data_IF_914305073825
#
_entry.id   IF_914305073825
#
_cell.length_a   1.000
_cell.length_b   1.000
_cell.length_c   1.000
_cell.angle_alpha   90.00
_cell.angle_beta   90.00
_cell.angle_gamma   90.00
#
_symmetry.space_group_name_H-M   'P 1'
#
loop_
_entity.id
_entity.type
_entity.pdbx_description
1 polymer ?
#
# COMPACT_ATOMS: atom_id res chain seq x y z
N UNK A 1 -12.80 14.13 5.77
CA UNK A 1 -11.71 12.87 5.01
C UNK A 1 -12.46 11.59 5.03
N UNK A 2 -12.71 11.73 3.88
CA UNK A 2 -13.54 10.29 3.59
C UNK A 2 -12.26 8.94 3.27
N UNK A 3 -12.45 7.63 3.36
CA UNK A 3 -11.79 6.91 3.45
C UNK A 3 -12.17 5.99 2.37
N UNK A 4 -12.36 5.70 1.81
CA UNK A 4 -13.13 4.58 0.81
C UNK A 4 -12.31 3.52 -0.53
N UNK A 5 -12.28 2.78 -1.50
CA UNK A 5 -11.74 1.76 -2.10
C UNK A 5 -11.85 2.83 -3.21
N UNK A 6 -10.49 2.76 -3.99
CA UNK A 6 -10.39 3.58 -4.94
C UNK A 6 -11.21 2.99 -6.48
N UNK A 7 -11.09 3.83 -7.15
CA UNK A 7 -12.63 3.54 -8.70
C UNK A 7 -11.64 4.04 -9.64
N UNK A 8 -11.75 4.12 -10.93
CA UNK A 8 -10.93 3.61 -11.92
C UNK A 8 -10.56 5.26 -12.16
N UNK A 9 -11.87 6.03 -11.72
CA UNK A 9 -11.64 7.57 -12.07
C UNK A 9 -10.72 8.80 -10.93
N UNK A 10 -9.84 7.26 -10.03
CA UNK A 10 -8.94 7.98 -9.19
C UNK A 10 -7.91 7.97 -10.06
N UNK A 11 -7.67 6.95 -10.78
CA UNK A 11 -6.09 6.75 -11.46
C UNK A 11 -5.58 8.24 -12.16
N UNK A 12 -5.83 8.92 -12.47
CA UNK A 12 -4.94 10.63 -12.76
C UNK A 12 -4.54 11.22 -11.58
N UNK A 13 -5.20 10.87 -10.19
CA UNK A 13 -5.05 11.80 -8.91
C UNK A 13 -3.87 10.70 -8.23
N UNK A 14 -3.76 9.73 -8.51
CA UNK A 14 -3.50 8.62 -8.02
C UNK A 14 -1.68 8.55 -8.23
N UNK A 15 -2.15 8.11 -9.89
CA UNK A 15 -0.63 8.59 -10.56
C UNK A 15 0.23 9.88 -9.68
N UNK A 16 -0.54 10.65 -9.90
CA UNK A 16 0.33 12.04 -8.93
C UNK A 16 1.02 11.77 -7.73
N UNK A 17 0.07 10.94 -6.50
CA UNK A 17 0.23 10.73 -5.31
C UNK A 17 1.54 9.74 -5.59
N UNK A 18 1.39 8.59 -6.29
CA UNK A 18 2.68 7.43 -6.41
C UNK A 18 3.80 8.25 -6.58
N UNK A 19 3.82 8.83 -7.46
CA UNK A 19 4.97 9.74 -8.12
C UNK A 19 5.73 10.81 -7.24
N UNK A 20 4.97 11.37 -6.38
CA UNK A 20 5.44 12.22 -5.08
C UNK A 20 5.67 11.07 -3.92
N UNK A 21 5.20 10.02 -3.78
CA UNK A 21 5.86 9.44 -2.63
C UNK A 21 7.01 8.56 -3.43
N UNK A 22 7.23 8.52 -4.37
CA UNK A 22 8.75 7.54 -5.24
C UNK A 22 9.78 9.04 -5.23
N UNK A 23 9.25 9.90 -5.15
CA UNK A 23 9.98 10.70 -5.17
C UNK A 23 10.47 11.28 -3.70
N UNK A 24 9.66 11.10 -3.03
CA UNK A 24 10.37 11.43 -1.70
C UNK A 24 10.46 10.31 -0.89
N UNK A 25 10.34 8.94 -1.46
CA UNK A 25 11.60 7.79 -0.86
C UNK A 25 12.94 7.77 -1.93
N UNK A 26 13.47 8.15 -2.27
CA UNK A 26 13.99 7.94 -3.47
C UNK A 26 13.96 6.91 -4.40
N UNK A 27 12.75 6.36 -4.45
CA UNK A 27 12.64 5.52 -5.80
C UNK A 27 13.06 5.66 -6.98
N UNK A 28 14.20 5.17 -7.51
CA UNK A 28 13.84 5.49 -9.31
C UNK A 28 13.46 4.69 -10.13
N UNK A 29 13.15 5.01 -11.34
CA UNK A 29 12.50 4.03 -12.63
C UNK A 29 11.07 4.61 -12.75
N UNK A 30 10.40 5.67 -12.05
CA UNK A 30 8.95 5.72 -12.27
C UNK A 30 8.79 6.32 -14.09
N UNK A 31 7.79 5.47 -14.41
CA UNK A 31 7.13 5.85 -15.89
C UNK A 31 5.68 5.91 -15.38
N UNK A 32 5.56 7.09 -15.86
CA UNK A 32 4.17 7.08 -15.77
C UNK A 32 2.87 6.03 -16.68
N UNK A 33 3.13 5.98 -17.67
CA UNK A 33 2.61 4.84 -18.49
C UNK A 33 2.76 3.95 -17.97
N UNK A 34 4.00 3.15 -17.51
CA UNK A 34 3.98 1.93 -17.07
C UNK A 34 2.82 1.79 -15.53
N UNK A 35 3.12 2.84 -14.77
CA UNK A 35 2.27 2.74 -13.36
C UNK A 35 0.74 2.50 -13.47
N UNK A 36 0.64 3.81 -14.59
CA UNK A 36 -0.94 3.61 -15.28
C UNK A 36 -1.51 2.19 -15.43
N UNK A 37 -0.97 1.85 -15.93
CA UNK A 37 -1.29 0.59 -16.64
C UNK A 37 -1.08 -0.83 -15.20
N UNK A 38 -0.69 -0.76 -14.53
CA UNK A 38 -0.14 -1.28 -13.37
C UNK A 38 -1.52 -1.30 -11.84
N UNK A 39 -2.07 0.10 -11.88
CA UNK A 39 -2.95 0.58 -11.31
C UNK A 39 -4.35 0.70 -12.24
N UNK A 40 -4.57 0.19 -13.18
CA UNK A 40 -5.64 -0.43 -14.24
C UNK A 40 -5.81 -1.60 -13.64
N UNK A 41 -4.67 -2.35 -14.00
CA UNK A 41 -4.77 -4.04 -13.55
C UNK A 41 -5.15 -4.42 -12.46
N UNK A 42 -4.36 -3.68 -11.67
CA UNK A 42 -5.03 -4.03 -10.17
C UNK A 42 -6.23 -3.48 -9.72
N UNK A 43 -6.80 -2.37 -10.25
CA UNK A 43 -8.09 -2.00 -9.95
C UNK A 43 -9.15 -3.16 -10.52
N UNK A 44 -9.13 -3.49 -12.20
CA UNK A 44 -9.59 -4.08 -13.25
C UNK A 44 -9.48 -5.86 -12.43
N UNK A 45 -8.66 -5.85 -11.53
CA UNK A 45 -9.05 -7.26 -10.99
C UNK A 45 -8.82 -7.13 -9.19
N UNK A 46 -9.54 -7.87 -8.45
CA UNK A 46 -9.61 -7.96 -7.22
C UNK A 46 -8.75 -9.03 -6.32
N UNK A 47 -8.77 -9.77 -7.87
CA UNK A 47 -7.68 -11.08 -6.71
C UNK A 47 -6.05 -10.38 -6.72
N UNK A 48 -5.62 -9.63 -7.69
CA UNK A 48 -4.38 -8.74 -7.44
C UNK A 48 -4.32 -8.79 -6.15
N UNK A 49 -5.07 -7.34 -5.73
CA UNK A 49 -5.05 -6.73 -4.40
C UNK A 49 -5.92 -5.66 -4.26
N UNK A 50 -6.07 -4.36 -3.49
CA UNK A 50 -6.94 -3.64 -3.48
C UNK A 50 -6.31 -2.36 -3.26
N UNK A 51 -6.92 -1.25 -3.62
CA UNK A 51 -6.51 0.05 -3.53
C UNK A 51 -7.62 1.12 -2.72
N UNK A 52 -7.19 1.47 -1.39
CA UNK A 52 -7.92 2.40 -0.30
C UNK A 52 -7.38 4.02 -1.17
N UNK A 53 -8.18 5.14 -0.83
CA UNK A 53 -8.03 6.09 -0.73
C UNK A 53 -7.96 6.99 0.14
N UNK A 54 -7.68 7.90 0.78
CA UNK A 54 -8.25 9.33 1.58
C UNK A 54 -8.92 10.49 0.67
N UNK A 55 -9.91 11.02 0.82
CA UNK A 55 -10.42 11.77 -0.18
C UNK A 55 -10.77 12.88 1.00
N UNK A 56 -10.18 14.27 0.39
CA UNK A 56 -10.53 15.40 1.48
C UNK A 56 -11.14 16.59 0.34
N UNK A 57 -12.34 17.32 0.71
CA UNK A 57 -12.38 18.36 -0.45
C UNK A 57 -12.48 17.61 -2.20
N UNK A 58 -12.84 16.73 -2.72
CA UNK A 58 -12.55 16.37 -3.77
C UNK A 58 -10.64 15.81 -4.01
N UNK A 59 -10.24 16.06 -3.30
CA UNK A 59 -8.61 15.90 -3.46
C UNK A 59 -8.10 14.85 -2.49
N UNK A 60 -7.19 13.75 -3.28
CA UNK A 60 -6.60 12.86 -2.83
C UNK A 60 -5.78 13.46 -1.89
N UNK A 61 -5.77 12.26 -0.55
CA UNK A 61 -4.54 12.98 0.31
C UNK A 61 -3.64 12.08 0.77
N UNK A 62 -3.80 10.83 0.41
CA UNK A 62 -3.20 9.65 0.65
C UNK A 62 -3.88 8.42 -0.07
N UNK A 63 -3.34 7.31 -0.05
CA UNK A 63 -3.28 6.14 -0.27
C UNK A 63 -2.95 4.28 0.27
N UNK A 64 -3.48 3.54 -0.03
CA UNK A 64 -2.97 2.46 0.51
C UNK A 64 -3.43 1.51 -0.57
N UNK A 65 -1.97 0.50 -0.94
CA UNK A 65 -1.85 -0.78 -2.10
C UNK A 65 -1.70 -1.71 -1.63
N UNK A 66 -2.19 -2.83 -1.42
CA UNK A 66 -2.07 -3.86 -1.04
C UNK A 66 -2.36 -5.22 -2.21
N UNK A 67 -1.58 -5.94 -1.84
CA UNK A 67 -1.49 -6.97 -3.22
C UNK A 67 -1.30 -7.91 -2.05
N UNK A 68 -2.30 -9.22 -3.01
CA UNK A 68 -2.28 -10.48 -2.60
C UNK A 68 -1.40 -12.14 -3.18
N UNK A 69 -1.24 -12.31 -1.90
CA UNK A 69 -0.29 -13.64 -2.15
C UNK A 69 -1.07 -15.15 -1.68
N UNK A 70 -1.38 -16.30 -2.54
CA UNK A 70 -2.00 -17.25 -1.85
C UNK A 70 -0.53 -18.25 -1.09
N UNK A 71 -0.59 -17.68 -0.07
CA UNK A 71 0.74 -18.47 0.79
C UNK A 71 -0.05 -20.07 1.83
N UNK A 72 1.09 -21.16 0.53
CA UNK A 72 0.99 -22.42 1.55
C UNK A 72 1.51 -22.43 2.93
N UNK A 73 2.49 -21.76 3.46
CA UNK A 73 2.88 -21.19 4.84
C UNK A 73 1.96 -21.08 5.53
N UNK A 74 1.06 -19.81 5.16
CA UNK A 74 0.19 -19.44 6.05
C UNK A 74 -1.17 -20.64 5.91
N UNK A 75 -1.20 -20.93 4.95
CA UNK A 75 -2.62 -21.92 4.73
C UNK A 75 -3.73 -21.11 3.82
N UNK A 76 -3.33 -19.94 3.35
CA UNK A 76 -4.56 -19.30 2.66
C UNK A 76 -3.78 -17.73 2.05
N UNK A 77 -4.74 -16.63 1.61
CA UNK A 77 -4.53 -15.55 0.91
C UNK A 77 -3.90 -15.03 2.21
N UNK A 78 -2.56 -14.20 2.16
CA UNK A 78 -2.10 -13.16 2.66
C UNK A 78 -1.69 -12.16 1.44
N UNK A 79 -1.80 -10.97 2.57
CA UNK A 79 -1.95 -10.03 1.60
C UNK A 79 -0.62 -9.41 2.06
N UNK A 80 0.51 -8.29 1.34
CA UNK A 80 1.23 -7.09 1.52
C UNK A 80 0.86 -5.91 1.27
N UNK A 81 1.13 -4.88 2.16
CA UNK A 81 1.17 -3.78 2.11
C UNK A 81 2.52 -3.34 1.08
N UNK A 82 2.17 -2.87 -0.18
CA UNK A 82 3.31 -2.69 -1.39
C UNK A 82 3.24 -0.93 -1.07
N UNK A 83 2.42 -0.51 -1.10
CA UNK A 83 2.47 1.09 -0.34
C UNK A 83 1.87 1.94 0.29
N UNK A 84 2.34 2.58 1.30
CA UNK A 84 1.14 3.21 1.87
C UNK A 84 1.85 4.88 1.98
N UNK A 85 0.85 5.72 1.37
CA UNK A 85 1.32 7.51 1.81
C UNK A 85 0.19 8.36 1.56
N UNK A 86 0.63 9.39 3.16
CA UNK A 86 -0.19 10.46 3.13
C UNK A 86 0.57 11.52 3.22
N UNK A 87 -0.26 12.61 2.27
CA UNK A 87 0.88 13.52 1.69
C UNK A 87 1.50 14.62 3.11
N UNK A 88 2.35 15.45 2.80
CA UNK A 88 2.70 15.66 4.23
C UNK A 88 1.85 16.66 4.77
N UNK A 89 0.45 17.66 4.06
CA UNK A 89 -0.06 18.43 4.32
C UNK A 89 -1.18 17.85 4.90
N UNK A 90 -1.63 16.40 5.17
CA UNK A 90 -2.36 15.78 5.74
C UNK A 90 -2.09 15.10 6.53
N UNK A 91 -0.57 14.93 6.76
CA UNK A 91 0.17 14.27 8.11
C UNK A 91 -0.79 14.66 9.59
N UNK A 92 -0.04 13.80 10.52
CA UNK A 92 -0.64 14.31 12.05
C UNK A 92 -1.98 14.02 12.26
N UNK A 93 -2.70 13.79 11.02
CA UNK A 93 -4.45 14.07 11.22
C UNK A 93 -5.47 12.24 11.12
N UNK A 94 -3.82 11.58 11.69
CA UNK A 94 -4.37 10.09 11.92
C UNK A 94 -4.99 9.24 10.53
N UNK A 95 -4.63 9.76 8.79
CA UNK A 95 -5.44 9.64 7.99
C UNK A 95 -4.33 8.27 7.55
N UNK A 96 -3.24 8.08 7.97
CA UNK A 96 -2.32 6.74 7.85
C UNK A 96 -3.17 5.51 8.50
N UNK A 97 -3.17 6.05 9.81
CA UNK A 97 -4.35 4.96 10.67
C UNK A 97 -5.52 4.22 10.16
N UNK A 98 -6.22 5.23 9.84
CA UNK A 98 -7.44 5.07 8.97
C UNK A 98 -7.74 4.48 7.72
N UNK A 99 -6.48 4.81 7.26
CA UNK A 99 -6.70 3.83 5.91
C UNK A 99 -5.64 2.58 5.93
N UNK A 100 -5.10 2.42 6.88
CA UNK A 100 -4.53 0.59 7.64
C UNK A 100 -5.76 0.15 7.69
N UNK A 101 -6.39 0.63 8.99
CA UNK A 101 -7.88 0.05 9.52
C UNK A 101 -8.69 -0.18 8.64
N UNK A 102 -9.16 0.52 7.60
CA UNK A 102 -10.03 0.26 6.36
C UNK A 102 -9.48 -0.93 5.34
N UNK A 103 -8.66 -1.26 4.90
CA UNK A 103 -7.82 -1.73 4.25
C UNK A 103 -7.54 -3.36 5.56
N UNK A 104 -6.82 -3.15 6.43
CA UNK A 104 -7.34 -4.35 7.42
C UNK A 104 -9.00 -5.29 7.46
N UNK A 105 -10.05 -4.48 7.55
CA UNK A 105 -10.97 -4.95 7.98
C UNK A 105 -11.16 -5.53 6.26
N UNK A 106 -11.20 -4.94 5.46
CA UNK A 106 -11.84 -5.20 4.16
C UNK A 106 -10.89 -6.43 4.17
N UNK A 107 -9.93 -6.63 4.38
CA UNK A 107 -8.94 -8.37 4.02
C UNK A 107 -9.42 -9.20 4.87
N UNK A 108 -9.57 -8.39 6.21
CA UNK A 108 -10.08 -9.90 6.79
C UNK A 108 -11.54 -10.03 6.56
N UNK A 109 -12.23 -9.43 5.98
CA UNK A 109 -13.71 -10.15 5.61
C UNK A 109 -13.59 -10.68 4.11
N UNK A 110 -12.37 -10.69 3.43
CA UNK A 110 -12.23 -11.69 2.46
C UNK A 110 -11.72 -12.50 2.59
N UNK A 111 -11.18 -13.05 4.30
CA UNK A 111 -10.04 -14.11 4.30
C UNK A 111 -8.97 -14.37 4.54
N UNK A 112 -8.30 -13.10 4.36
CA UNK A 112 -6.79 -12.77 4.48
C UNK A 112 -6.53 -13.05 5.85
N UNK A 113 -5.24 -14.32 6.01
CA UNK A 113 -5.30 -14.60 7.02
C UNK A 113 -3.91 -14.08 7.64
N UNK A 114 -3.34 -13.35 6.84
CA UNK A 114 -2.07 -11.95 7.40
C UNK A 114 -2.05 -10.66 6.23
N UNK A 115 -1.35 -10.06 7.52
CA UNK A 115 -0.96 -8.61 6.67
C UNK A 115 0.41 -8.70 6.92
N UNK A 116 1.32 -8.38 5.60
CA UNK A 116 3.09 -7.83 5.90
C UNK A 116 3.28 -6.81 5.47
N UNK A 117 4.60 -6.37 5.21
CA UNK A 117 4.91 -5.23 4.87
C UNK A 117 6.24 -4.96 4.93
N UNK A 118 7.03 -4.50 3.73
CA UNK A 118 8.60 -4.45 4.06
C UNK A 118 8.89 -2.98 5.20
N UNK A 119 10.01 -2.78 5.83
CA UNK A 119 9.56 -1.49 6.20
C UNK A 119 11.84 -1.14 6.24
N UNK A 120 11.96 -0.27 5.59
CA UNK A 120 13.49 0.30 5.30
C UNK A 120 14.02 0.33 6.88
N UNK A 121 15.11 -0.25 6.80
CA UNK A 121 15.69 -0.04 8.11
C UNK A 121 15.98 0.73 8.83
N UNK A 122 16.12 1.80 8.66
CA UNK A 122 16.20 3.45 9.21
C UNK A 122 14.94 3.88 9.26
N UNK A 123 13.96 3.85 9.06
CA UNK A 123 12.20 4.28 8.94
C UNK A 123 11.77 3.71 10.48
N UNK A 124 12.35 5.07 11.51
CA UNK A 124 12.22 4.45 12.87
C UNK A 124 10.68 4.75 13.26
N UNK A 125 10.02 6.02 12.43
CA UNK A 125 8.63 6.78 12.30
C UNK A 125 7.25 5.37 12.27
N UNK A 126 8.59 5.32 10.98
CA UNK A 126 7.42 3.89 10.16
C UNK A 126 7.10 2.60 10.87
N UNK A 127 8.22 2.17 11.47
CA UNK A 127 8.03 1.30 13.09
C UNK A 127 7.44 1.84 13.87
N UNK A 128 7.75 2.61 14.41
CA UNK A 128 6.66 3.19 15.43
C UNK A 128 5.07 3.34 14.84
N UNK A 129 5.13 3.55 13.79
CA UNK A 129 3.65 3.55 13.17
C UNK A 129 2.83 2.27 13.26
N UNK A 130 3.99 1.18 12.92
CA UNK A 130 3.39 0.03 12.98
C UNK A 130 2.85 -0.84 13.61
N UNK A 131 4.30 -0.91 14.61
CA UNK A 131 4.34 -1.55 16.00
C UNK A 131 3.01 -1.17 16.93
N UNK A 132 2.90 0.49 16.96
CA UNK A 132 1.93 0.40 17.92
C UNK A 132 0.49 0.28 17.62
N UNK A 133 0.70 -0.27 16.25
CA UNK A 133 -1.04 -1.32 15.74
C UNK A 133 -0.75 -2.41 15.56
N UNK A 134 0.31 -3.09 16.18
CA UNK A 134 0.28 -4.80 16.43
C UNK A 134 1.55 -5.25 15.16
N UNK A 135 1.92 -4.72 14.55
CA UNK A 135 2.90 -5.52 13.79
C UNK A 135 3.83 -5.29 14.68
N UNK A 136 4.75 -6.14 14.39
CA UNK A 136 6.31 -7.00 14.82
C UNK A 136 7.05 -7.33 13.48
N UNK A 137 8.58 -7.34 13.93
CA UNK A 137 9.13 -7.97 13.33
C UNK A 137 9.44 -9.65 13.18
N UNK A 138 9.43 -9.92 11.91
CA UNK A 138 9.48 -11.62 11.51
C UNK A 138 10.54 -12.01 11.38
N UNK A 139 11.17 -12.25 12.93
CA UNK A 139 12.99 -12.41 13.33
C UNK A 139 12.96 -13.99 12.36
N UNK A 140 14.07 -13.60 12.22
CA UNK A 140 14.88 -15.60 11.81
C UNK A 140 14.77 -15.12 10.36
N UNK A 141 14.24 -14.33 9.71
CA UNK A 141 13.93 -13.91 8.15
C UNK A 141 14.39 -13.17 7.26
N UNK A 142 14.43 -12.79 6.61
CA UNK A 142 15.42 -11.85 5.55
C UNK A 142 14.81 -11.52 4.33
N UNK A 143 14.78 -10.50 3.39
CA UNK A 143 14.55 -10.32 2.09
C UNK A 143 15.29 -10.79 1.31
N UNK A 144 15.41 -11.43 0.15
CA UNK A 144 16.25 -11.64 -0.84
C UNK A 144 15.35 -11.90 -2.35
N UNK A 145 15.81 -10.38 -2.92
CA UNK A 145 15.35 -10.31 -4.45
C UNK A 145 15.83 -10.53 -5.48
N UNK A 146 16.08 -10.51 -6.92
CA UNK A 146 16.43 -10.60 -7.66
C UNK A 146 15.53 -10.42 -9.24
N UNK A 147 15.98 -9.35 -9.62
CA UNK A 147 15.35 -8.76 -11.10
C UNK A 147 15.07 -9.94 -11.80
N UNK A 148 14.74 -10.50 -13.05
CA UNK A 148 14.61 -11.48 -13.42
C UNK A 148 14.77 -11.05 -15.28
N UNK A 149 14.32 -10.11 -15.44
CA UNK A 149 14.41 -9.41 -16.96
C UNK A 149 14.16 -8.24 -17.42
N UNK A 150 14.37 -7.57 -18.47
CA UNK A 150 14.63 -6.21 -18.89
C UNK A 150 13.14 -6.21 -19.44
N UNK A 151 12.11 -4.99 -18.68
CA UNK A 151 11.26 -4.66 -19.93
C UNK A 151 11.29 -3.78 -20.71
#
# INVERSE_FOLDING_TARGET
>A
MNIRPAASSDIPALLALVRRYWHFEGIEGFTALRMELVLQRLLGDPRLGLIWVAESEGQLQGYLIAVLVLSVEHQGVMAEIDELFVTPEARTCGVGGRLLAAAETALAAQGCVRLQLQLGVGNAGGRAFYEHRGYSPRAGYELLDKPLAAR
#
